data_IF_738527380595
#
_entry.id   IF_738527380595
#
_cell.length_a   1.000
_cell.length_b   1.000
_cell.length_c   1.000
_cell.angle_alpha   90.00
_cell.angle_beta   90.00
_cell.angle_gamma   90.00
#
_symmetry.space_group_name_H-M   'P 1'
#
loop_
_entity.id
_entity.type
_entity.pdbx_description
1 polymer ?
#
# COMPACT_ATOMS: atom_id res chain seq x y z
N UNK A 1 -2.69 -10.50 -18.23
CA UNK A 1 -3.26 -9.73 -16.88
C UNK A 1 -2.19 -9.37 -16.18
N UNK A 2 -1.77 -7.79 -15.86
CA UNK A 2 -0.95 -7.53 -14.75
C UNK A 2 -1.31 -8.14 -13.66
N UNK A 3 -0.74 -8.47 -12.48
CA UNK A 3 -0.74 -8.71 -11.25
C UNK A 3 0.08 -7.81 -10.32
N UNK A 4 -0.07 -6.89 -10.04
CA UNK A 4 0.79 -6.20 -8.90
C UNK A 4 0.64 -6.96 -7.94
N UNK A 5 2.39 -6.52 -6.77
CA UNK A 5 2.51 -7.50 -5.92
C UNK A 5 2.25 -6.55 -5.04
N UNK A 6 2.19 -7.29 -3.68
CA UNK A 6 1.66 -6.27 -2.67
C UNK A 6 2.82 -4.72 -1.81
N UNK A 7 2.45 -3.97 -1.69
CA UNK A 7 3.46 -2.83 -1.22
C UNK A 7 4.23 -3.10 -0.22
N UNK A 8 3.56 -4.13 0.56
CA UNK A 8 4.39 -4.35 1.66
C UNK A 8 5.95 -5.16 0.79
N UNK A 9 5.66 -6.30 0.24
CA UNK A 9 6.78 -6.81 -0.64
C UNK A 9 7.78 -6.09 -1.31
N UNK A 10 7.17 -4.97 -1.91
CA UNK A 10 8.32 -4.12 -2.36
C UNK A 10 8.85 -3.57 -1.47
N UNK A 11 8.35 -2.81 -0.32
CA UNK A 11 8.90 -2.07 1.22
C UNK A 11 10.09 -3.18 1.57
N UNK A 12 9.44 -4.11 1.55
CA UNK A 12 10.60 -4.99 2.23
C UNK A 12 11.85 -5.26 1.40
N UNK A 13 12.38 -5.21 0.24
CA UNK A 13 13.48 -4.64 -0.54
C UNK A 13 14.35 -3.19 -0.48
N UNK A 14 13.21 -2.76 -0.31
CA UNK A 14 13.39 -1.22 0.03
C UNK A 14 14.39 -1.31 1.64
N UNK A 15 14.16 -2.18 2.64
CA UNK A 15 14.33 -2.26 4.33
C UNK A 15 15.28 -3.20 4.09
N UNK A 16 15.41 -3.50 2.72
CA UNK A 16 16.36 -5.42 3.59
C UNK A 16 17.40 -4.85 4.05
N UNK A 17 18.35 -5.41 5.40
CA UNK A 17 19.64 -5.26 6.15
C UNK A 17 19.38 -3.97 7.72
N UNK A 18 18.02 -3.38 7.49
CA UNK A 18 17.93 -2.33 8.53
C UNK A 18 17.21 -2.85 9.60
N UNK A 19 17.26 -2.47 10.52
CA UNK A 19 16.84 -2.88 12.10
C UNK A 19 15.18 -2.23 11.90
N UNK A 20 13.87 -2.96 11.82
CA UNK A 20 12.78 -2.24 11.72
C UNK A 20 12.35 -1.69 12.76
N UNK A 21 12.98 -1.73 14.28
CA UNK A 21 12.43 -1.07 15.05
C UNK A 21 12.95 0.43 14.86
N UNK A 22 14.16 0.51 14.53
CA UNK A 22 14.69 1.61 14.31
C UNK A 22 13.95 2.26 13.49
N UNK A 23 13.57 1.44 12.01
CA UNK A 23 12.72 2.32 11.17
C UNK A 23 11.27 2.82 11.30
N UNK A 24 10.88 1.97 12.08
CA UNK A 24 9.34 2.61 12.78
C UNK A 24 9.95 3.92 13.24
N UNK A 25 10.73 3.92 14.48
CA UNK A 25 10.66 4.75 15.04
C UNK A 25 11.16 6.57 14.25
N UNK A 26 12.03 5.82 13.25
CA UNK A 26 12.45 6.91 12.40
C UNK A 26 11.39 7.69 11.62
N UNK A 27 10.22 6.40 11.50
CA UNK A 27 9.23 6.93 11.05
C UNK A 27 8.69 7.78 11.69
N UNK A 28 8.39 7.47 12.92
CA UNK A 28 7.12 8.25 14.10
C UNK A 28 6.24 7.54 14.16
N UNK A 29 6.42 5.98 13.65
CA UNK A 29 4.94 4.55 13.70
C UNK A 29 5.56 3.63 14.58
N UNK A 30 4.35 3.18 15.35
CA UNK A 30 4.49 2.20 15.96
C UNK A 30 5.35 0.76 15.10
N UNK A 31 6.72 -0.30 15.34
CA UNK A 31 6.63 -1.53 15.31
C UNK A 31 5.82 -1.99 14.39
N UNK A 32 4.62 -2.46 15.28
CA UNK A 32 3.53 -3.38 14.98
C UNK A 32 3.06 -2.89 13.66
N UNK A 33 2.86 -1.46 13.49
CA UNK A 33 2.18 -1.03 12.09
C UNK A 33 2.67 -1.13 11.05
N UNK A 34 4.45 -0.79 11.18
CA UNK A 34 5.19 -1.14 10.34
C UNK A 34 5.07 -2.81 9.52
N UNK A 35 5.44 -3.31 10.68
CA UNK A 35 5.31 -5.02 10.88
C UNK A 35 4.14 -5.37 9.86
N UNK A 36 3.58 -4.94 10.05
CA UNK A 36 1.57 -5.75 9.49
C UNK A 36 2.17 -5.10 7.84
N UNK A 37 2.28 -4.16 7.46
CA UNK A 37 2.44 -3.78 6.37
C UNK A 37 3.39 -4.77 5.69
N UNK A 38 4.57 -4.97 6.26
CA UNK A 38 6.16 -5.67 5.68
C UNK A 38 5.20 -7.43 5.70
N UNK A 39 3.94 -7.68 6.54
CA UNK A 39 3.58 -8.98 6.14
C UNK A 39 2.46 -9.04 5.26
N UNK A 40 1.97 -7.75 4.45
CA UNK A 40 1.45 -7.94 3.57
C UNK A 40 0.21 -8.11 4.11
N UNK A 41 -0.61 -7.63 5.73
CA UNK A 41 -1.35 -7.79 6.71
C UNK A 41 -2.40 -6.55 6.68
N UNK A 42 -1.26 -5.07 5.94
CA UNK A 42 -2.25 -4.04 6.35
C UNK A 42 -1.35 -3.43 5.01
N UNK A 43 -2.29 -2.40 4.88
CA UNK A 43 -2.22 -1.54 3.30
C UNK A 43 -1.31 -0.26 3.66
N UNK A 44 -1.20 0.32 2.62
CA UNK A 44 -0.06 1.81 2.71
C UNK A 44 -1.48 2.81 2.76
N UNK A 45 -1.50 3.76 3.82
CA UNK A 45 -2.38 4.96 4.00
C UNK A 45 -1.54 6.20 2.95
N UNK A 46 -2.54 6.96 2.69
CA UNK A 46 -2.01 7.97 2.09
C UNK A 46 -0.55 9.01 3.01
N UNK A 47 -1.26 8.85 4.51
CA UNK A 47 -0.28 9.47 5.42
C UNK A 47 0.66 8.85 5.56
N UNK A 48 0.60 7.26 5.57
CA UNK A 48 1.93 6.12 5.75
C UNK A 48 2.84 6.47 4.52
N UNK A 49 2.01 6.43 3.17
CA UNK A 49 2.65 6.63 2.02
C UNK A 49 4.18 8.67 1.76
N UNK A 50 3.13 9.76 2.93
CA UNK A 50 4.16 10.61 3.02
C UNK A 50 5.24 10.36 3.84
N UNK A 51 5.09 9.08 5.02
CA UNK A 51 5.91 9.21 5.73
C UNK A 51 7.23 8.33 5.10
N UNK A 52 6.81 7.18 4.59
CA UNK A 52 7.64 6.55 3.63
C UNK A 52 8.49 7.12 2.35
N UNK A 53 8.38 8.31 1.99
CA UNK A 53 8.54 8.83 1.04
C UNK A 53 9.42 9.55 1.37
N UNK A 54 9.19 10.39 2.45
CA UNK A 54 10.27 11.32 2.95
C UNK A 54 11.29 10.58 3.85
N UNK A 55 11.15 9.54 3.76
CA UNK A 55 12.14 8.59 4.66
C UNK A 55 13.41 7.96 3.30
N UNK A 56 12.71 8.01 2.30
CA UNK A 56 13.40 6.48 1.68
C UNK A 56 13.56 7.55 -0.07
N UNK A 57 13.09 8.90 -0.22
CA UNK A 57 13.77 9.59 -1.45
C UNK A 57 12.27 9.40 -2.20
N UNK A 58 11.56 8.75 -2.50
CA UNK A 58 10.43 8.41 -3.25
C UNK A 58 9.63 9.31 -3.45
N UNK A 59 8.84 9.63 -4.32
CA UNK A 59 7.55 10.30 -5.29
C UNK A 59 6.69 10.39 -3.87
N UNK A 60 6.39 11.62 -3.23
CA UNK A 60 4.82 10.97 -1.80
C UNK A 60 4.07 10.31 -2.50
N UNK A 61 3.47 10.69 -3.88
CA UNK A 61 2.42 9.34 -3.76
C UNK A 61 2.81 8.02 -4.35
N UNK A 62 4.23 7.78 -4.25
CA UNK A 62 4.86 6.53 -5.22
C UNK A 62 3.81 4.93 -4.21
N UNK A 63 4.21 5.33 -2.68
CA UNK A 63 3.72 3.68 -2.19
C UNK A 63 1.94 3.68 -2.11
N UNK A 64 1.81 5.12 -1.84
CA UNK A 64 -0.19 5.07 -2.39
C UNK A 64 -0.58 4.66 -3.53
N UNK A 65 0.27 4.79 -4.26
CA UNK A 65 -0.13 4.42 -5.86
C UNK A 65 -0.11 3.12 -5.99
N UNK A 66 1.18 2.31 -5.88
CA UNK A 66 0.61 0.96 -5.89
C UNK A 66 0.07 0.43 -4.72
N UNK A 67 -0.63 0.92 -3.49
CA UNK A 67 -0.77 0.49 -2.85
C UNK A 67 -2.51 0.15 -3.91
N UNK A 68 -2.91 1.82 -4.59
CA UNK A 68 -4.49 1.30 -5.19
C UNK A 68 -4.16 0.57 -6.50
N UNK A 69 -3.16 0.30 -7.13
CA UNK A 69 -2.96 -0.37 -8.16
C UNK A 69 -3.11 -1.81 -7.55
N UNK A 70 -2.46 -2.01 -6.43
CA UNK A 70 -2.82 -3.28 -6.15
C UNK A 70 -3.97 -4.03 -5.33
N UNK A 71 -4.95 -3.15 -4.67
CA UNK A 71 -6.67 -2.84 -4.52
C UNK A 71 -7.43 -3.23 -5.45
N UNK A 72 -7.07 -2.33 -6.66
CA UNK A 72 -7.94 -2.46 -7.81
C UNK A 72 -8.09 -3.54 -8.28
N UNK A 73 -6.52 -3.94 -8.75
CA UNK A 73 -6.69 -5.49 -9.06
C UNK A 73 -6.78 -6.19 -8.43
N UNK A 74 -7.28 -6.63 -7.19
CA UNK A 74 -7.78 -7.30 -6.20
C UNK A 74 -9.58 -7.71 -6.46
N UNK A 75 -9.72 -6.19 -6.49
CA UNK A 75 -11.34 -6.10 -6.71
C UNK A 75 -11.51 -6.48 -8.24
N UNK A 76 -11.02 -6.40 -9.07
CA UNK A 76 -10.93 -6.72 -10.62
C UNK A 76 -11.46 -8.35 -10.22
N UNK A 77 -10.98 -9.15 -9.58
CA UNK A 77 -10.72 -10.42 -9.41
C UNK A 77 -12.04 -11.06 -8.96
N UNK A 78 -12.61 -10.32 -7.77
CA UNK A 78 -13.67 -10.87 -7.48
C UNK A 78 -14.90 -10.53 -8.06
N UNK A 79 -16.06 -11.32 -7.99
CA UNK A 79 -17.36 -11.45 -8.63
C UNK A 79 -18.19 -10.51 -8.04
N UNK A 80 -18.36 -9.48 -8.96
CA UNK A 80 -19.41 -8.77 -7.89
C UNK A 80 -20.85 -8.79 -9.14
N UNK A 81 -22.22 -8.44 -8.53
CA UNK A 81 -23.43 -8.36 -9.16
C UNK A 81 -23.14 -7.70 -10.35
N UNK A 82 -24.08 -8.07 -11.60
CA UNK A 82 -23.86 -7.14 -12.33
C UNK A 82 -25.11 -5.62 -12.22
N UNK A 83 -24.22 -4.50 -12.20
CA UNK A 83 -24.59 -3.34 -12.00
C UNK A 83 -25.18 -2.45 -13.36
N UNK A 84 -26.22 -2.37 -13.28
CA UNK A 84 -26.67 -1.59 -14.86
C UNK A 84 -26.62 -0.08 -14.40
N UNK A 85 -26.82 0.96 -15.35
CA UNK A 85 -25.84 2.25 -15.32
C UNK A 85 -27.82 2.56 -14.60
N UNK A 86 -27.29 3.56 -13.69
CA UNK A 86 -28.70 4.23 -13.19
C UNK A 86 -28.93 5.46 -14.38
N UNK A 87 -30.20 5.23 -14.47
CA UNK A 87 -31.61 6.17 -15.46
C UNK A 87 -30.89 7.49 -14.51
N UNK A 88 -30.85 8.43 -15.37
CA UNK A 88 -31.05 9.96 -14.96
C UNK A 88 -32.16 10.51 -14.89
N UNK A 89 -32.93 10.38 -15.54
CA UNK A 89 -34.35 10.47 -16.13
C UNK A 89 -35.10 10.21 -14.86
N UNK A 90 -34.95 8.61 -14.19
CA UNK A 90 -35.91 8.72 -13.16
C UNK A 90 -35.58 9.06 -11.96
#
# INVERSE_FOLDING_TARGET
MHNPAHPGQVLQEYLEGMNITHVAKHLHVSRVTLSRILNCRAGISAEMSLRLSAALGTHPSFWFDMQSSYEFAQAMRKKIPKIAPLDKAA
#
